data_IF_106242000468
#
_entry.id   IF_106242000468
#
_cell.length_a   1.000
_cell.length_b   1.000
_cell.length_c   1.000
_cell.angle_alpha   90.00
_cell.angle_beta   90.00
_cell.angle_gamma   90.00
#
_symmetry.space_group_name_H-M   'P 1'
#
loop_
_entity.id
_entity.type
_entity.pdbx_description
1 polymer ?
#
# COMPACT_ATOMS: atom_id res chain seq x y z
N UNK A 1 9.43 36.53 46.57
CA UNK A 1 8.51 35.36 46.46
C UNK A 1 7.37 35.00 45.66
N UNK A 2 7.13 34.98 44.75
CA UNK A 2 6.21 34.60 43.85
C UNK A 2 6.41 33.49 42.87
N UNK A 3 5.61 32.64 43.29
CA UNK A 3 5.15 31.01 42.53
C UNK A 3 4.42 31.75 41.34
N UNK A 4 4.94 31.25 40.31
CA UNK A 4 4.45 31.06 38.87
C UNK A 4 4.14 29.65 38.67
N UNK A 5 3.06 28.98 37.96
CA UNK A 5 2.63 27.53 37.56
C UNK A 5 3.72 27.54 36.49
N UNK A 6 4.36 26.62 35.90
CA UNK A 6 4.70 26.02 35.35
C UNK A 6 3.85 25.42 34.04
N UNK A 7 3.40 26.00 33.31
CA UNK A 7 2.77 25.37 31.75
C UNK A 7 3.03 24.52 31.48
N UNK A 8 3.04 23.32 31.36
CA UNK A 8 3.23 22.33 30.85
C UNK A 8 2.65 22.12 29.70
N UNK A 9 3.52 22.43 28.81
CA UNK A 9 3.00 22.46 27.08
C UNK A 9 2.15 21.06 26.58
N UNK A 10 1.35 21.04 26.34
CA UNK A 10 0.17 20.43 25.80
C UNK A 10 0.57 19.62 24.15
N UNK A 11 1.85 20.11 23.99
CA UNK A 11 2.49 19.38 22.66
C UNK A 11 2.72 18.01 22.12
N UNK A 12 2.57 17.55 23.09
CA UNK A 12 3.21 15.24 23.69
C UNK A 12 2.30 14.63 23.42
N UNK A 13 1.10 15.02 23.00
CA UNK A 13 -0.52 13.80 22.82
C UNK A 13 -0.57 13.64 21.31
N UNK A 14 0.02 14.35 20.39
CA UNK A 14 -0.58 13.94 18.93
C UNK A 14 0.10 13.28 17.63
N UNK A 15 1.04 12.36 18.35
CA UNK A 15 1.71 10.90 17.69
C UNK A 15 1.46 10.08 17.84
N UNK A 16 0.32 9.49 18.94
CA UNK A 16 -0.42 8.38 19.23
C UNK A 16 -1.59 7.94 18.28
N UNK A 17 -2.08 8.14 17.13
CA UNK A 17 -3.27 7.71 16.93
C UNK A 17 -2.80 6.51 15.52
N UNK A 18 -1.24 6.22 15.31
CA UNK A 18 -1.61 5.25 14.12
C UNK A 18 -1.41 4.08 15.05
N UNK A 19 -2.43 3.27 15.07
CA UNK A 19 -3.00 2.27 15.69
C UNK A 19 -1.75 1.23 15.27
N UNK A 20 -1.08 0.83 16.35
CA UNK A 20 -0.67 -0.43 16.84
C UNK A 20 -1.17 -1.32 17.78
N UNK A 21 -2.51 -1.64 16.96
CA UNK A 21 -3.34 -3.20 17.68
C UNK A 21 -2.27 -4.28 17.68
N UNK A 22 -2.15 -4.51 18.69
CA UNK A 22 -1.58 -6.43 19.58
C UNK A 22 -2.89 -6.98 19.15
N UNK A 23 -2.38 -7.85 18.14
CA UNK A 23 -3.39 -8.89 18.22
C UNK A 23 -3.38 -9.69 19.72
N UNK A 24 -4.37 -9.61 20.37
CA UNK A 24 -4.51 -10.88 21.41
C UNK A 24 -4.88 -12.51 20.74
N UNK A 25 -4.32 -12.87 21.46
CA UNK A 25 -4.65 -14.67 20.80
C UNK A 25 -5.53 -14.81 21.43
N UNK A 26 -6.64 -15.74 20.65
CA UNK A 26 -7.45 -16.66 20.86
C UNK A 26 -6.61 -18.27 20.79
N UNK A 27 -6.70 -17.97 22.01
CA UNK A 27 -6.03 -19.74 22.60
C UNK A 27 -7.57 -20.55 21.71
N UNK A 28 -6.85 -21.29 21.39
CA UNK A 28 -8.08 -22.73 20.98
C UNK A 28 -6.98 -24.04 20.03
N UNK A 29 -6.55 -24.18 20.64
CA UNK A 29 -6.02 -25.84 20.66
C UNK A 29 -6.90 -27.01 20.81
N UNK A 30 -6.77 -27.88 19.63
CA UNK A 30 -7.04 -29.08 19.51
C UNK A 30 -6.54 -29.49 18.31
N UNK A 31 -5.28 -30.69 18.94
CA UNK A 31 -4.69 -31.56 17.95
C UNK A 31 -5.47 -32.75 17.13
N UNK A 32 -5.66 -33.02 16.06
CA UNK A 32 -5.96 -34.46 15.29
C UNK A 32 -4.78 -34.86 15.12
N UNK A 33 -4.56 -36.27 15.27
CA UNK A 33 -3.52 -36.91 15.06
C UNK A 33 -3.66 -37.38 13.59
N UNK A 34 -2.58 -38.06 13.21
CA UNK A 34 -2.32 -39.50 11.75
C UNK A 34 -3.09 -39.96 11.66
N UNK A 35 -4.01 -40.84 10.69
CA UNK A 35 -4.55 -41.99 10.53
C UNK A 35 -3.57 -42.31 9.20
N UNK A 36 -2.64 -42.95 9.03
CA UNK A 36 -2.35 -44.35 7.92
C UNK A 36 -3.32 -45.14 7.33
N UNK A 37 -2.80 -45.81 6.45
CA UNK A 37 -3.05 -46.91 5.57
C UNK A 37 -4.60 -46.89 4.45
N UNK A 38 -4.26 -47.42 3.07
CA UNK A 38 -3.67 -47.97 2.15
C UNK A 38 -4.32 -48.90 1.33
N UNK A 39 -3.44 -49.15 0.47
CA UNK A 39 -3.78 -49.69 -1.21
C UNK A 39 -5.04 -49.68 -1.66
N UNK A 40 -4.76 -49.15 -3.20
CA UNK A 40 -4.42 -50.37 -4.09
C UNK A 40 -5.54 -50.60 -4.71
N UNK A 41 -6.15 -50.49 -6.22
CA UNK A 41 -6.04 -51.34 -7.50
C UNK A 41 -6.23 -51.16 -8.73
N UNK A 42 -5.58 -51.73 -9.67
CA UNK A 42 -5.27 -51.20 -10.81
C UNK A 42 -7.31 -51.17 -11.77
N UNK A 43 -7.06 -50.93 -12.59
CA UNK A 43 -8.09 -50.40 -14.17
C UNK A 43 -7.46 -49.94 -15.40
N UNK A 44 -7.32 -50.90 -16.12
CA UNK A 44 -6.56 -51.02 -17.57
C UNK A 44 -7.97 -50.91 -18.21
N UNK A 45 -7.79 -49.46 -19.38
CA UNK A 45 -8.35 -49.83 -20.78
C UNK A 45 -9.65 -49.40 -21.18
N UNK A 46 -9.40 -48.01 -22.28
CA UNK A 46 -9.78 -48.74 -23.55
C UNK A 46 -9.41 -47.22 -24.66
N UNK A 47 -9.72 -47.76 -25.41
CA UNK A 47 -9.16 -46.45 -27.19
C UNK A 47 -10.90 -46.04 -27.53
N UNK A 48 -10.47 -44.14 -27.58
CA UNK A 48 -11.60 -44.15 -28.44
C UNK A 48 -11.17 -42.67 -29.28
N UNK A 49 -10.58 -42.94 -30.34
CA UNK A 49 -10.26 -41.81 -31.50
C UNK A 49 -11.32 -40.76 -31.79
N UNK A 50 -10.89 -39.76 -32.37
CA UNK A 50 -11.16 -39.04 -33.20
C UNK A 50 -12.21 -37.61 -32.65
N UNK A 51 -11.99 -36.32 -33.35
CA UNK A 51 -11.76 -35.60 -34.61
C UNK A 51 -11.13 -33.87 -33.99
N UNK A 52 -10.52 -33.27 -34.53
CA UNK A 52 -10.38 -32.05 -34.94
C UNK A 52 -11.31 -31.08 -34.34
N UNK A 53 -10.89 -30.02 -33.76
CA UNK A 53 -11.30 -28.46 -33.72
C UNK A 53 -10.04 -27.86 -33.47
N UNK A 54 -9.85 -26.58 -34.31
CA UNK A 54 -8.69 -25.74 -34.43
C UNK A 54 -8.92 -24.83 -32.81
N UNK A 55 -7.69 -24.30 -32.65
CA UNK A 55 -7.59 -23.01 -31.87
C UNK A 55 -6.88 -23.23 -30.85
N UNK A 56 -6.12 -23.28 -30.71
CA UNK A 56 -4.68 -22.97 -30.02
C UNK A 56 -4.13 -21.80 -30.31
N UNK A 57 -3.85 -21.03 -29.53
CA UNK A 57 -2.91 -19.74 -29.58
C UNK A 57 -1.69 -20.98 -29.03
N UNK A 58 -0.99 -20.41 -29.48
CA UNK A 58 0.36 -21.43 -29.19
C UNK A 58 1.49 -20.56 -27.96
N UNK A 59 0.84 -21.37 -26.78
CA UNK A 59 2.18 -21.01 -25.74
C UNK A 59 3.91 -21.03 -26.10
N UNK A 60 4.32 -20.08 -26.50
CA UNK A 60 5.29 -19.78 -26.80
C UNK A 60 6.11 -20.08 -25.73
N UNK A 61 7.17 -21.18 -25.63
CA UNK A 61 7.88 -21.40 -24.46
C UNK A 61 8.52 -20.89 -24.03
N UNK A 62 8.34 -19.23 -24.07
CA UNK A 62 9.51 -18.23 -23.37
C UNK A 62 9.33 -17.85 -22.26
N UNK A 63 8.15 -18.32 -21.61
CA UNK A 63 7.68 -17.94 -20.63
C UNK A 63 7.07 -16.13 -20.15
N UNK A 64 7.02 -15.49 -21.13
CA UNK A 64 6.88 -14.18 -21.10
C UNK A 64 5.36 -14.17 -21.24
N UNK A 65 4.77 -13.35 -20.09
CA UNK A 65 3.73 -12.71 -19.91
C UNK A 65 3.38 -11.68 -21.27
N UNK A 66 2.61 -11.45 -22.56
CA UNK A 66 2.32 -10.81 -23.27
C UNK A 66 1.43 -9.53 -22.92
N UNK A 67 1.19 -9.76 -21.67
CA UNK A 67 0.34 -8.44 -21.43
C UNK A 67 1.25 -6.85 -21.42
N UNK A 68 0.62 -6.00 -21.28
CA UNK A 68 1.31 -4.64 -21.43
C UNK A 68 1.80 -4.25 -19.95
N UNK A 69 2.77 -3.51 -19.97
CA UNK A 69 3.22 -3.06 -18.70
C UNK A 69 2.48 -1.78 -18.46
N UNK A 70 2.06 -1.05 -17.14
CA UNK A 70 1.86 0.31 -17.08
C UNK A 70 2.86 1.68 -16.92
N UNK A 71 3.82 2.12 -18.18
CA UNK A 71 4.32 3.38 -18.17
C UNK A 71 3.56 4.40 -18.06
N UNK A 72 4.86 5.38 -17.38
CA UNK A 72 4.89 6.81 -17.40
C UNK A 72 5.40 8.10 -18.21
N UNK A 73 4.50 8.44 -19.13
CA UNK A 73 5.19 9.39 -19.90
C UNK A 73 4.35 10.81 -20.17
N UNK A 74 5.20 12.24 -20.35
CA UNK A 74 4.70 13.30 -20.46
C UNK A 74 2.91 13.65 -19.05
N UNK A 75 3.79 13.24 -17.81
CA UNK A 75 2.69 13.80 -16.90
C UNK A 75 1.61 12.63 -16.57
N UNK A 76 1.23 11.69 -17.26
CA UNK A 76 0.28 10.38 -17.28
C UNK A 76 0.71 9.21 -17.24
N UNK A 77 -0.13 8.32 -16.39
CA UNK A 77 0.21 7.19 -16.50
C UNK A 77 -0.67 6.21 -18.23
N UNK A 78 -0.03 5.14 -18.97
CA UNK A 78 -0.16 4.47 -20.32
C UNK A 78 -0.75 3.05 -19.84
N UNK A 79 -1.37 2.33 -20.72
CA UNK A 79 -1.34 1.19 -20.97
C UNK A 79 -1.51 0.65 -22.21
N UNK A 80 -0.87 0.05 -22.99
CA UNK A 80 -1.16 -0.04 -24.42
C UNK A 80 -0.78 1.47 -25.37
N UNK A 81 -0.04 1.88 -24.59
CA UNK A 81 -0.32 3.23 -25.61
C UNK A 81 -1.21 4.34 -25.48
N UNK A 82 -2.09 3.78 -24.84
CA UNK A 82 -3.87 4.75 -24.56
C UNK A 82 -3.36 5.23 -23.22
N UNK A 83 -4.10 6.21 -22.32
CA UNK A 83 -4.19 6.81 -21.45
C UNK A 83 -4.67 5.61 -20.20
N UNK A 84 -4.55 6.20 -18.81
CA UNK A 84 -4.51 4.82 -17.44
C UNK A 84 -5.08 5.67 -16.51
N UNK A 85 -5.74 5.73 -16.65
CA UNK A 85 -6.56 6.15 -15.27
C UNK A 85 -7.07 5.48 -14.31
N UNK A 86 -7.04 5.35 -13.16
CA UNK A 86 -7.43 3.76 -12.17
C UNK A 86 -8.34 4.63 -10.83
N UNK A 87 -9.71 4.31 -10.48
CA UNK A 87 -9.92 4.30 -8.79
C UNK A 87 -9.64 2.82 -8.70
N UNK A 88 -8.83 2.78 -7.18
CA UNK A 88 -8.26 1.44 -6.66
C UNK A 88 -8.92 1.65 -5.01
N UNK A 89 -8.01 0.57 -4.42
CA UNK A 89 -7.98 0.38 -3.28
C UNK A 89 -6.71 -0.20 -2.56
N UNK A 90 -6.09 0.14 -1.02
CA UNK A 90 -5.92 -1.10 -0.27
C UNK A 90 -6.28 -1.79 0.36
N UNK A 91 -5.41 -3.05 0.27
CA UNK A 91 -5.78 -4.61 1.02
C UNK A 91 -4.03 -4.97 1.63
N UNK A 92 -3.49 -4.02 2.71
CA UNK A 92 -2.34 -4.47 3.06
C UNK A 92 -2.28 -5.97 3.67
N UNK A 93 -3.13 -6.89 4.05
CA UNK A 93 -2.85 -7.83 4.57
C UNK A 93 -2.75 -9.29 3.49
N UNK A 94 -2.34 -8.89 1.93
CA UNK A 94 -2.52 -10.19 1.43
C UNK A 94 -1.54 -11.15 1.27
N UNK A 95 -0.65 -10.48 2.09
CA UNK A 95 0.90 -11.52 2.06
C UNK A 95 0.75 -12.35 3.03
N UNK A 96 -0.09 -12.45 3.95
CA UNK A 96 -0.26 -13.28 4.94
C UNK A 96 -1.78 -14.03 5.62
N UNK A 97 -2.56 -14.03 4.51
CA UNK A 97 -4.04 -14.35 4.44
C UNK A 97 -3.64 -16.05 3.44
N UNK A 98 -5.67 -16.36 3.73
CA UNK A 98 -5.17 -17.71 3.08
C UNK A 98 -5.80 -17.41 1.79
N UNK A 99 -5.73 -18.04 0.96
CA UNK A 99 -6.42 -18.27 -0.54
C UNK A 99 -8.28 -17.80 -0.62
N UNK A 100 -8.58 -18.44 0.49
CA UNK A 100 -9.93 -17.89 0.10
C UNK A 100 -10.28 -16.75 1.42
N UNK A 101 -9.67 -16.00 1.47
CA UNK A 101 -9.49 -14.33 1.81
C UNK A 101 -9.24 -13.31 0.98
N UNK A 102 -7.89 -14.05 0.03
CA UNK A 102 -7.13 -13.36 -0.85
C UNK A 102 -8.70 -13.08 -2.08
N UNK A 103 -9.01 -14.28 -2.36
CA UNK A 103 -10.27 -14.15 -3.57
C UNK A 103 -11.16 -13.74 -3.04
N UNK A 104 -11.74 -13.57 -1.76
CA UNK A 104 -13.04 -12.60 -1.31
C UNK A 104 -12.62 -11.22 -1.64
N UNK A 105 -11.28 -10.81 -1.42
CA UNK A 105 -11.15 -9.42 -1.50
C UNK A 105 -10.96 -8.81 -2.89
N UNK A 106 -10.10 -9.86 -3.29
CA UNK A 106 -9.77 -9.18 -4.95
C UNK A 106 -10.89 -9.61 -5.75
N UNK A 107 -12.03 -10.41 -5.82
CA UNK A 107 -13.01 -10.78 -6.28
C UNK A 107 -14.05 -9.24 -6.16
N UNK A 108 -14.09 -8.88 -4.88
CA UNK A 108 -14.94 -7.87 -4.38
C UNK A 108 -14.40 -6.68 -5.14
N UNK A 109 -12.69 -6.47 -5.20
CA UNK A 109 -12.42 -5.18 -5.97
C UNK A 109 -12.72 -5.34 -7.39
N UNK A 110 -12.65 -6.80 -8.06
CA UNK A 110 -12.67 -6.63 -9.48
C UNK A 110 -14.47 -6.06 -9.69
N UNK A 111 -15.23 -6.84 -9.09
CA UNK A 111 -16.60 -6.92 -8.82
C UNK A 111 -16.96 -5.00 -8.49
N UNK A 112 -16.24 -4.42 -7.91
CA UNK A 112 -16.57 -2.65 -7.79
C UNK A 112 -15.93 -2.12 -9.40
N UNK A 113 -15.57 -2.82 -10.29
CA UNK A 113 -14.44 -2.23 -11.09
C UNK A 113 -13.14 -1.51 -10.93
N UNK A 114 -13.07 -1.82 -9.91
CA UNK A 114 -11.21 -1.51 -9.88
C UNK A 114 -10.23 -2.11 -10.23
N UNK A 115 -9.33 -1.29 -10.66
CA UNK A 115 -8.03 -2.09 -11.54
C UNK A 115 -6.71 -1.96 -10.53
N UNK A 116 -6.76 -1.38 -9.40
CA UNK A 116 -5.61 -1.46 -8.71
C UNK A 116 -5.94 -1.90 -7.43
N UNK A 117 -4.94 -2.60 -6.76
CA UNK A 117 -4.56 -2.87 -5.42
C UNK A 117 -3.51 -2.81 -5.05
N UNK A 118 -3.29 -1.86 -4.07
CA UNK A 118 -2.19 -2.23 -3.11
C UNK A 118 -1.67 -2.65 -1.85
N UNK A 119 -0.64 -3.60 -2.23
CA UNK A 119 -0.66 -4.40 -0.81
C UNK A 119 0.68 -4.96 -0.18
N UNK A 120 1.24 -4.92 0.76
CA UNK A 120 2.66 -5.29 1.45
C UNK A 120 3.25 -6.72 0.64
N UNK A 121 4.41 -6.04 0.11
CA UNK A 121 5.49 -7.03 -0.02
C UNK A 121 6.69 -7.11 1.07
N UNK A 122 6.10 -6.87 2.21
CA UNK A 122 7.16 -7.43 3.27
C UNK A 122 6.51 -7.71 4.66
N UNK A 123 7.37 -8.83 5.28
CA UNK A 123 7.12 -8.88 6.74
C UNK A 123 8.43 -9.05 7.30
N UNK A 124 9.10 -8.68 8.15
CA UNK A 124 10.40 -8.70 8.40
C UNK A 124 10.34 -9.12 10.40
N UNK A 125 11.15 -9.42 10.79
CA UNK A 125 11.61 -10.55 11.79
C UNK A 125 11.05 -11.24 12.93
N UNK A 126 11.36 -12.21 13.15
CA UNK A 126 10.72 -12.88 14.05
C UNK A 126 10.36 -12.92 15.26
N UNK A 127 9.37 -13.87 15.66
CA UNK A 127 8.60 -13.99 16.78
C UNK A 127 7.62 -13.02 16.80
N UNK A 128 7.00 -12.59 16.43
CA UNK A 128 5.78 -11.89 15.76
C UNK A 128 4.31 -12.55 15.66
N UNK A 129 3.41 -12.39 15.42
CA UNK A 129 2.35 -13.22 15.33
C UNK A 129 1.64 -13.24 13.81
N UNK A 130 2.42 -13.05 13.19
CA UNK A 130 2.63 -13.23 11.41
C UNK A 130 3.75 -14.21 10.87
N UNK A 131 3.89 -14.82 10.14
CA UNK A 131 4.96 -15.43 9.44
C UNK A 131 5.71 -14.24 8.36
N UNK A 132 6.80 -14.11 8.99
CA UNK A 132 7.72 -13.19 8.49
C UNK A 132 8.24 -13.59 6.93
N UNK A 133 8.18 -12.93 6.04
CA UNK A 133 8.87 -12.89 4.55
C UNK A 133 10.30 -13.35 5.30
N UNK A 134 10.90 -12.22 5.90
CA UNK A 134 12.38 -12.47 6.12
C UNK A 134 12.54 -12.14 7.54
N UNK A 135 12.49 -13.55 8.12
CA UNK A 135 13.02 -13.55 9.27
C UNK A 135 14.06 -13.04 10.32
N UNK A 136 15.28 -12.66 9.64
CA UNK A 136 16.44 -12.51 9.89
C UNK A 136 17.24 -11.83 8.28
N UNK A 137 18.05 -10.97 8.91
CA UNK A 137 18.54 -10.21 8.11
C UNK A 137 19.14 -11.02 6.69
N UNK A 138 19.11 -11.15 5.19
CA UNK A 138 19.78 -11.70 4.48
C UNK A 138 18.67 -13.45 4.61
N UNK A 139 18.29 -13.50 4.93
CA UNK A 139 16.89 -14.95 5.20
C UNK A 139 15.98 -15.00 5.00
N UNK A 140 15.55 -15.40 4.25
CA UNK A 140 14.25 -15.83 3.20
C UNK A 140 13.08 -16.95 3.82
N UNK A 141 11.92 -16.76 3.94
CA UNK A 141 11.31 -17.85 3.99
C UNK A 141 10.62 -18.16 2.97
N UNK A 142 10.64 -19.05 1.71
CA UNK A 142 10.12 -19.14 0.74
C UNK A 142 8.85 -19.92 0.65
N UNK A 143 8.10 -20.45 1.95
CA UNK A 143 6.62 -21.08 1.83
C UNK A 143 5.86 -20.51 2.34
N UNK A 144 6.84 -18.78 3.35
CA UNK A 144 5.70 -17.70 3.66
C UNK A 144 5.25 -16.86 2.68
N UNK A 145 6.13 -17.02 1.36
CA UNK A 145 5.50 -16.64 0.24
C UNK A 145 4.23 -16.39 -0.68
N UNK A 146 3.63 -18.12 -0.07
CA UNK A 146 2.51 -18.60 -0.65
C UNK A 146 1.26 -17.91 -0.63
N UNK A 147 1.42 -16.64 0.01
CA UNK A 147 0.23 -15.77 -0.13
C UNK A 147 0.30 -14.78 -0.86
N UNK A 148 1.19 -14.02 -1.06
CA UNK A 148 1.87 -13.11 -2.12
C UNK A 148 1.87 -13.23 -3.31
N UNK A 149 2.09 -15.03 -3.58
CA UNK A 149 2.32 -15.33 -4.80
C UNK A 149 0.92 -15.95 -5.45
N UNK A 150 0.43 -16.05 -4.45
CA UNK A 150 -1.25 -16.40 -5.08
C UNK A 150 -2.04 -15.10 -5.20
N UNK A 151 -1.98 -14.23 -4.46
CA UNK A 151 -2.01 -13.05 -4.78
C UNK A 151 -2.30 -12.22 -5.71
N UNK A 152 -0.70 -12.24 -6.55
CA UNK A 152 -0.33 -11.96 -7.66
C UNK A 152 -0.76 -12.60 -8.78
N UNK A 153 -0.83 -14.17 -9.00
CA UNK A 153 -1.54 -15.18 -9.97
C UNK A 153 -2.99 -14.64 -9.96
N UNK A 154 -3.85 -14.58 -8.95
CA UNK A 154 -5.29 -14.33 -8.75
C UNK A 154 -5.63 -12.49 -9.26
N UNK A 155 -4.77 -11.54 -8.86
CA UNK A 155 -5.21 -10.53 -9.20
C UNK A 155 -4.73 -10.24 -10.76
N UNK A 156 -4.20 -11.20 -11.49
CA UNK A 156 -3.14 -11.41 -12.64
C UNK A 156 -4.73 -11.62 -13.55
N UNK A 157 -5.20 -12.77 -13.12
CA UNK A 157 -6.31 -13.78 -13.84
C UNK A 157 -7.84 -12.64 -13.99
N UNK A 158 -8.12 -11.81 -12.95
CA UNK A 158 -8.91 -10.76 -12.50
C UNK A 158 -8.72 -9.64 -13.27
N UNK A 159 -7.77 -9.44 -13.96
CA UNK A 159 -7.59 -8.13 -14.56
C UNK A 159 -6.97 -7.38 -13.72
N UNK A 160 -6.37 -7.21 -12.59
CA UNK A 160 -6.14 -6.43 -11.47
C UNK A 160 -5.00 -6.31 -11.58
N UNK A 161 -3.93 -5.37 -11.27
CA UNK A 161 -2.72 -4.89 -11.18
C UNK A 161 -2.39 -4.29 -9.60
N UNK A 162 -0.92 -4.76 -9.16
CA UNK A 162 -0.72 -4.86 -8.02
C UNK A 162 0.38 -3.47 -8.09
N UNK A 163 0.70 -2.58 -6.38
CA UNK A 163 0.99 -1.69 -6.52
C UNK A 163 2.15 -1.81 -4.86
N UNK A 164 3.29 -2.45 -5.01
CA UNK A 164 3.51 -3.44 -3.93
C UNK A 164 5.29 -2.63 -3.53
N UNK A 165 5.35 -1.92 -2.30
CA UNK A 165 5.80 -1.30 -1.19
C UNK A 165 6.96 -2.29 -0.65
N UNK A 166 8.01 -2.31 -0.49
CA UNK A 166 9.40 -2.87 -0.25
C UNK A 166 9.90 -2.93 1.46
N UNK A 167 9.38 -2.16 2.48
CA UNK A 167 9.34 -1.70 3.66
C UNK A 167 8.47 -0.64 4.31
N UNK A 168 8.18 -1.19 5.32
CA UNK A 168 7.68 -0.01 5.98
C UNK A 168 8.24 1.17 6.76
N UNK A 169 7.74 2.58 6.81
CA UNK A 169 8.15 3.22 8.17
C UNK A 169 7.71 2.59 9.19
N UNK A 170 6.34 2.36 9.49
CA UNK A 170 6.31 1.85 10.75
C UNK A 170 6.64 1.06 11.09
N UNK A 171 6.46 0.13 12.74
CA UNK A 171 7.12 -1.03 13.12
C UNK A 171 5.60 -2.58 12.74
N UNK A 172 4.63 -2.14 12.30
CA UNK A 172 3.77 -3.16 11.55
C UNK A 172 4.48 -3.85 11.13
N UNK A 173 4.44 -5.12 10.59
CA UNK A 173 5.38 -6.16 10.09
C UNK A 173 6.56 -5.89 10.28
N UNK A 174 7.39 -5.40 11.34
CA UNK A 174 8.79 -5.38 11.54
C UNK A 174 9.02 -3.96 10.90
N UNK A 175 9.53 -3.54 9.62
CA UNK A 175 9.39 -1.93 8.93
C UNK A 175 10.86 -1.53 9.46
N UNK A 176 11.01 -0.67 8.80
CA UNK A 176 12.55 -0.33 9.18
C UNK A 176 13.36 -0.14 10.49
N UNK A 177 12.64 -0.41 11.56
CA UNK A 177 12.72 -0.58 13.00
C UNK A 177 13.25 -1.94 12.83
N UNK A 178 12.88 -2.70 12.70
CA UNK A 178 13.24 -4.35 12.45
C UNK A 178 14.60 -4.36 11.43
N UNK A 179 14.98 -3.73 10.76
CA UNK A 179 16.38 -3.48 10.29
C UNK A 179 17.42 -2.62 11.39
N UNK A 180 17.28 -2.13 11.95
CA UNK A 180 17.91 -1.17 13.11
C UNK A 180 18.00 -2.00 13.91
N UNK A 181 16.81 -2.47 14.53
CA UNK A 181 16.88 -3.42 15.46
C UNK A 181 18.27 -4.72 15.34
N UNK A 182 18.26 -4.91 14.22
CA UNK A 182 18.86 -6.18 13.75
C UNK A 182 20.56 -6.10 13.77
N UNK A 183 20.78 -4.78 13.20
CA UNK A 183 22.16 -4.21 12.89
C UNK A 183 22.72 -3.17 14.17
N UNK A 184 21.82 -2.59 14.88
CA UNK A 184 22.32 -1.52 16.22
C UNK A 184 21.80 -2.28 17.20
N UNK A 185 20.85 -2.57 17.45
CA UNK A 185 19.90 -3.22 18.59
C UNK A 185 19.16 -1.89 19.64
N UNK A 186 19.44 -1.35 18.45
CA UNK A 186 18.22 0.33 19.27
C UNK A 186 16.97 0.00 19.49
N UNK A 187 15.86 0.99 20.32
CA UNK A 187 14.48 0.60 20.51
C UNK A 187 14.24 1.48 19.55
N UNK A 188 13.04 1.15 19.06
CA UNK A 188 11.82 1.80 18.36
C UNK A 188 11.41 3.37 18.81
N UNK A 189 11.78 3.86 18.18
CA UNK A 189 10.87 5.64 18.34
C UNK A 189 10.23 6.10 16.80
N UNK A 190 10.11 5.35 15.73
CA UNK A 190 9.48 5.56 14.76
C UNK A 190 8.09 6.73 14.73
N UNK A 191 7.65 6.43 15.87
CA UNK A 191 6.25 7.49 16.53
C UNK A 191 7.02 8.54 17.47
N UNK A 192 8.23 8.82 17.31
CA UNK A 192 8.65 9.52 18.25
C UNK A 192 10.00 10.51 17.43
N UNK A 193 10.89 10.61 17.81
CA UNK A 193 12.02 11.87 17.07
C UNK A 193 12.24 10.63 16.32
N UNK A 194 12.19 10.03 16.04
CA UNK A 194 12.90 8.78 15.11
C UNK A 194 14.74 9.03 14.83
N UNK A 195 15.51 9.61 15.84
CA UNK A 195 16.91 9.13 16.09
C UNK A 195 17.32 8.00 15.85
N UNK A 196 16.43 6.82 16.24
CA UNK A 196 16.93 5.57 16.00
C UNK A 196 16.43 4.98 15.04
N UNK A 197 14.87 5.43 14.80
CA UNK A 197 14.58 4.57 13.06
C UNK A 197 15.43 5.02 12.09
N UNK A 198 15.83 6.78 12.10
CA UNK A 198 16.13 7.01 10.90
C UNK A 198 17.68 6.59 10.83
N UNK A 199 18.33 5.67 11.26
CA UNK A 199 19.58 4.96 11.13
C UNK A 199 19.35 3.83 9.83
N UNK A 200 17.85 3.79 9.68
CA UNK A 200 17.38 2.64 8.49
C UNK A 200 18.10 3.48 7.14
N UNK A 201 18.28 4.75 7.23
CA UNK A 201 18.81 5.65 5.63
C UNK A 201 20.15 5.88 6.08
N UNK A 202 21.02 5.17 7.37
CA UNK A 202 21.89 6.01 6.75
C UNK A 202 22.96 4.86 6.90
N UNK A 203 22.68 3.38 8.02
CA UNK A 203 23.66 2.84 8.58
C UNK A 203 23.48 1.78 7.18
N UNK A 204 25.20 1.31 7.01
CA UNK A 204 25.62 0.16 5.98
C UNK A 204 24.79 -0.64 5.69
N UNK A 205 24.51 -1.28 6.80
CA UNK A 205 24.04 -2.91 6.81
C UNK A 205 22.68 -2.63 6.66
N UNK A 206 21.58 -2.01 7.15
CA UNK A 206 20.82 -1.72 6.52
C UNK A 206 20.30 -1.19 5.16
N UNK A 207 20.90 -0.49 4.99
CA UNK A 207 21.01 -0.52 3.63
C UNK A 207 21.45 -1.43 2.92
N UNK A 208 22.41 -1.99 2.97
CA UNK A 208 22.62 -3.65 2.08
C UNK A 208 21.59 -4.44 2.31
N UNK A 209 20.68 -4.85 3.51
CA UNK A 209 20.07 -5.56 4.15
C UNK A 209 18.95 -5.25 2.83
N UNK A 210 18.08 -4.17 3.42
CA UNK A 210 17.54 -3.53 2.17
C UNK A 210 17.45 -3.89 0.35
N UNK A 211 18.48 -3.75 0.10
CA UNK A 211 18.90 -3.83 -1.29
C UNK A 211 18.84 -5.34 -1.02
N UNK A 212 19.25 -6.18 -1.03
CA UNK A 212 19.27 -7.77 -0.65
C UNK A 212 17.78 -7.89 -0.74
N UNK A 213 16.75 -7.89 0.17
CA UNK A 213 15.71 -7.66 -0.18
C UNK A 213 14.82 -7.15 -0.96
N UNK A 214 14.87 -6.03 -1.44
CA UNK A 214 14.35 -6.14 -2.51
C UNK A 214 14.89 -6.46 -4.44
N UNK A 215 16.65 -6.91 -4.01
CA UNK A 215 16.20 -7.98 -5.28
C UNK A 215 15.92 -9.57 -4.88
N UNK A 216 15.62 -10.05 -3.95
CA UNK A 216 14.97 -11.36 -3.79
C UNK A 216 13.35 -10.98 -4.34
N UNK A 217 12.80 -10.44 -3.91
CA UNK A 217 11.39 -10.26 -3.95
C UNK A 217 11.06 -9.56 -5.73
N UNK A 218 11.77 -8.75 -5.86
CA UNK A 218 11.53 -8.39 -7.30
C UNK A 218 12.41 -9.72 -8.75
N UNK A 219 12.97 -10.48 -8.13
CA UNK A 219 13.69 -11.38 -9.06
C UNK A 219 13.60 -12.65 -8.86
N UNK A 220 12.30 -12.98 -7.27
CA UNK A 220 11.83 -14.28 -7.32
C UNK A 220 10.67 -14.73 -8.41
N UNK A 221 11.04 -16.01 -8.63
CA UNK A 221 9.50 -16.28 -9.24
C UNK A 221 8.42 -17.12 -8.45
N UNK A 222 7.06 -15.93 -9.02
CA UNK A 222 5.91 -17.15 -8.57
C UNK A 222 5.77 -18.33 -8.81
N UNK A 223 5.60 -18.97 -7.37
CA UNK A 223 5.50 -20.48 -7.92
C UNK A 223 4.29 -21.15 -8.65
N UNK A 224 3.15 -20.29 -8.76
CA UNK A 224 1.65 -20.31 -9.28
C UNK A 224 2.18 -19.72 -11.07
N UNK A 225 2.63 -18.70 -11.33
CA UNK A 225 2.95 -18.42 -12.80
C UNK A 225 3.95 -18.76 -13.37
N UNK A 226 5.26 -18.85 -12.70
CA UNK A 226 6.64 -19.37 -13.06
C UNK A 226 7.35 -18.18 -13.58
N UNK A 227 6.59 -16.71 -13.95
CA UNK A 227 7.16 -15.87 -13.83
C UNK A 227 8.07 -14.93 -12.91
N UNK A 228 8.62 -14.26 -12.78
CA UNK A 228 9.37 -13.59 -12.21
C UNK A 228 8.57 -12.24 -11.91
N UNK A 229 8.92 -11.94 -10.80
CA UNK A 229 7.45 -10.40 -10.38
C UNK A 229 8.09 -9.33 -11.73
N UNK A 230 9.51 -9.38 -11.37
CA UNK A 230 10.10 -8.32 -12.21
C UNK A 230 9.28 -8.39 -13.86
N UNK A 231 9.08 -9.56 -14.55
CA UNK A 231 8.70 -9.99 -15.59
C UNK A 231 6.76 -9.75 -15.83
N UNK A 232 6.23 -9.72 -14.40
CA UNK A 232 4.78 -10.26 -14.54
C UNK A 232 4.36 -8.68 -14.81
N UNK A 233 3.58 -8.33 -15.44
CA UNK A 233 2.81 -6.67 -15.56
C UNK A 233 1.78 -6.68 -14.72
N UNK A 234 1.30 -8.19 -13.98
CA UNK A 234 0.31 -7.84 -12.85
C UNK A 234 0.69 -7.10 -11.61
N UNK A 235 2.32 -6.96 -11.22
CA UNK A 235 3.57 -5.70 -10.74
C UNK A 235 3.16 -4.96 -11.39
N UNK A 236 2.29 -3.63 -11.39
CA UNK A 236 2.17 -2.45 -12.02
C UNK A 236 3.50 -1.56 -11.37
N UNK A 237 3.70 -1.33 -10.25
CA UNK A 237 4.31 -0.45 -9.64
C UNK A 237 5.31 -1.18 -8.05
N UNK A 238 6.39 -0.77 -8.39
CA UNK A 238 6.98 -1.11 -6.61
C UNK A 238 7.39 0.34 -6.08
N UNK A 239 7.27 0.72 -4.53
CA UNK A 239 7.06 1.45 -3.69
C UNK A 239 8.73 0.89 -3.29
N UNK A 240 9.55 2.22 -2.74
CA UNK A 240 10.84 2.10 -1.65
C UNK A 240 10.26 1.83 -0.36
N UNK A 241 9.53 2.52 -0.06
CA UNK A 241 8.53 1.95 1.70
C UNK A 241 7.32 2.51 1.54
N UNK A 242 6.74 2.24 2.40
CA UNK A 242 5.34 2.66 2.71
C UNK A 242 5.57 3.73 3.67
N UNK A 243 5.05 5.07 3.63
CA UNK A 243 5.18 6.63 4.31
C UNK A 243 6.47 6.63 4.92
N UNK A 244 7.59 6.45 4.15
CA UNK A 244 8.74 6.66 4.75
C UNK A 244 9.26 8.48 5.31
N UNK A 245 9.26 8.51 6.66
CA UNK A 245 9.86 9.93 7.09
C UNK A 245 11.23 9.37 7.84
N UNK A 246 11.91 11.19 8.09
CA UNK A 246 12.56 11.12 8.17
C UNK A 246 13.17 12.01 9.36
N UNK A 247 12.38 12.03 10.60
CA UNK A 247 12.33 13.07 11.77
C UNK A 247 13.43 14.28 12.18
N UNK A 248 15.08 13.17 12.03
CA UNK A 248 15.91 13.52 12.77
C UNK A 248 16.79 14.60 11.87
N UNK A 249 15.84 14.54 10.02
CA UNK A 249 16.83 14.98 9.82
C UNK A 249 15.83 16.50 8.62
N UNK A 250 15.04 17.34 9.44
CA UNK A 250 13.95 18.58 8.77
C UNK A 250 15.11 19.30 8.11
N UNK A 251 15.79 18.90 6.84
CA UNK A 251 16.32 19.69 5.36
C UNK A 251 15.67 18.59 4.69
N UNK A 252 15.45 17.43 4.62
CA UNK A 252 14.80 15.87 3.92
C UNK A 252 16.24 15.83 3.12
N UNK A 253 17.87 15.85 3.44
CA UNK A 253 18.70 15.76 2.87
C UNK A 253 19.01 14.24 2.88
N UNK A 254 18.82 13.51 4.01
CA UNK A 254 19.18 12.02 4.55
C UNK A 254 17.97 11.14 3.63
N UNK A 255 16.86 11.63 3.89
CA UNK A 255 15.45 10.67 2.79
C UNK A 255 15.90 10.97 1.41
N UNK A 256 16.34 11.70 0.74
CA UNK A 256 16.42 12.16 -0.88
C UNK A 256 17.53 11.49 -1.00
N UNK A 257 18.67 11.50 -0.22
CA UNK A 257 19.71 10.86 -0.39
C UNK A 257 19.73 9.18 -0.57
N UNK A 258 18.98 8.40 0.14
CA UNK A 258 18.75 7.57 0.50
C UNK A 258 17.09 6.88 -0.91
N UNK A 259 16.54 7.70 -0.70
CA UNK A 259 15.70 7.75 -2.27
C UNK A 259 16.50 7.52 -3.55
N UNK A 260 17.51 8.76 -3.81
CA UNK A 260 18.21 8.46 -4.61
C UNK A 260 18.51 7.16 -5.29
N UNK A 261 19.18 6.58 -4.59
CA UNK A 261 20.26 5.66 -4.69
C UNK A 261 19.03 3.75 -4.38
N UNK A 262 17.73 4.17 -4.18
CA UNK A 262 17.33 3.05 -3.74
C UNK A 262 16.62 3.07 -5.01
N UNK A 263 15.98 4.09 -5.69
CA UNK A 263 15.29 3.77 -6.52
C UNK A 263 15.66 3.73 -8.27
N UNK A 264 17.30 4.32 -8.08
CA UNK A 264 18.40 3.75 -9.08
C UNK A 264 18.64 2.45 -8.89
N UNK A 265 18.71 1.32 -7.95
CA UNK A 265 18.73 0.14 -8.08
C UNK A 265 17.66 -0.37 -7.93
N UNK A 266 16.37 -0.13 -7.69
CA UNK A 266 15.12 -0.84 -8.04
C UNK A 266 15.16 -0.95 -9.23
N UNK A 267 15.01 0.15 -9.89
CA UNK A 267 14.85 0.52 -11.28
C UNK A 267 15.49 -0.22 -12.34
N UNK A 268 17.07 -1.22 -11.83
CA UNK A 268 17.80 -1.58 -12.17
C UNK A 268 17.30 -3.09 -12.27
N UNK A 269 16.66 -3.09 -11.14
CA UNK A 269 16.06 -4.89 -10.91
C UNK A 269 14.92 -4.96 -11.84
N UNK A 270 13.54 -4.06 -12.13
CA UNK A 270 12.52 -3.89 -12.46
C UNK A 270 12.43 -2.79 -13.45
N UNK A 271 12.78 -2.66 -14.54
CA UNK A 271 13.43 -1.30 -15.89
C UNK A 271 11.92 -1.02 -16.47
N UNK A 272 10.87 -2.11 -16.19
CA UNK A 272 9.40 -2.22 -17.32
C UNK A 272 8.18 -1.56 -16.33
N UNK A 273 8.52 -1.71 -15.05
CA UNK A 273 7.60 -1.76 -13.89
C UNK A 273 7.52 0.10 -13.57
N UNK A 274 6.58 0.31 -13.62
CA UNK A 274 6.61 1.83 -12.33
C UNK A 274 7.13 1.82 -10.82
N UNK A 275 7.64 3.00 -11.05
CA UNK A 275 8.58 3.16 -9.41
C UNK A 275 8.06 4.36 -8.70
N UNK A 276 7.31 4.34 -7.56
CA UNK A 276 7.48 5.72 -6.85
C UNK A 276 7.93 5.41 -5.19
N UNK A 277 7.84 6.71 -4.60
CA UNK A 277 8.83 6.47 -3.09
C UNK A 277 8.00 5.65 -2.16
N UNK A 278 6.60 5.78 -2.13
CA UNK A 278 5.59 5.34 -1.35
C UNK A 278 5.48 6.49 -0.07
N UNK A 279 5.58 7.92 -0.09
CA UNK A 279 5.50 8.76 0.78
C UNK A 279 3.81 9.41 0.76
N UNK A 280 3.83 9.80 1.25
CA UNK A 280 2.46 10.99 1.93
C UNK A 280 2.05 11.98 1.39
N UNK A 281 2.88 12.48 0.86
CA UNK A 281 2.90 14.14 0.34
C UNK A 281 3.52 15.44 0.89
N UNK A 282 3.92 14.94 2.62
CA UNK A 282 4.92 16.14 3.12
C UNK A 282 5.97 16.82 2.22
N UNK A 283 5.63 18.07 2.61
CA UNK A 283 6.04 19.05 1.89
C UNK A 283 7.81 19.52 2.88
N UNK A 284 8.40 19.92 2.27
CA UNK A 284 9.65 20.32 2.77
C UNK A 284 10.11 21.61 3.04
N UNK A 285 8.74 22.36 3.25
CA UNK A 285 8.92 24.01 3.38
C UNK A 285 9.35 24.35 5.29
N UNK A 286 10.50 24.99 4.83
CA UNK A 286 10.99 25.38 6.43
C UNK A 286 10.29 26.78 7.02
N UNK A 287 9.65 26.92 8.27
CA UNK A 287 8.82 27.81 8.74
C UNK A 287 7.29 27.86 8.09
N UNK A 288 7.16 26.91 7.73
CA UNK A 288 5.63 26.87 7.42
C UNK A 288 4.61 26.50 8.63
N UNK A 289 3.79 27.04 9.05
CA UNK A 289 3.04 26.89 10.22
C UNK A 289 1.71 25.16 9.60
N UNK A 290 1.52 25.23 8.63
CA UNK A 290 0.69 24.14 8.30
C UNK A 290 1.50 23.19 8.05
N UNK A 291 1.26 22.43 9.48
CA UNK A 291 2.16 20.99 9.52
C UNK A 291 2.42 19.87 8.77
N UNK A 292 1.38 19.54 7.35
CA UNK A 292 1.94 18.84 6.81
C UNK A 292 2.74 19.43 5.59
N UNK A 293 2.52 20.71 5.47
CA UNK A 293 3.16 21.51 4.64
C UNK A 293 4.61 21.82 4.74
N UNK A 294 4.97 21.80 6.26
CA UNK A 294 6.30 21.70 6.98
C UNK A 294 7.25 21.10 6.66
N UNK A 295 8.58 21.07 6.91
CA UNK A 295 9.76 20.29 6.95
C UNK A 295 9.83 18.98 7.92
N UNK A 296 8.36 19.31 8.72
CA UNK A 296 8.54 18.47 10.19
C UNK A 296 8.58 17.36 10.24
N UNK A 297 8.24 16.28 8.87
CA UNK A 297 8.67 14.80 8.90
C UNK A 297 9.89 14.48 8.14
N UNK A 298 10.24 15.47 7.80
CA UNK A 298 12.27 15.13 7.01
C UNK A 298 11.76 14.83 5.58
N UNK A 299 10.34 15.06 4.84
CA UNK A 299 10.47 14.69 3.84
C UNK A 299 10.63 16.48 2.57
N UNK A 300 10.55 15.77 1.67
CA UNK A 300 10.87 16.90 0.59
C UNK A 300 9.73 16.32 -0.90
N UNK A 301 8.48 16.57 -0.71
CA UNK A 301 7.49 15.44 -1.98
C UNK A 301 8.12 15.97 -3.10
N UNK A 302 8.46 17.40 -3.55
CA UNK A 302 9.11 17.63 -4.74
C UNK A 302 10.09 17.34 -5.02
N UNK A 303 11.18 17.09 -4.10
CA UNK A 303 12.31 16.52 -4.61
C UNK A 303 12.29 15.34 -4.82
N UNK A 304 11.79 14.20 -4.01
CA UNK A 304 11.42 12.83 -4.27
C UNK A 304 11.08 12.60 -5.63
N UNK A 305 9.48 13.13 -6.03
CA UNK A 305 9.16 12.92 -6.60
C UNK A 305 9.76 13.59 -7.93
N UNK A 306 10.70 14.67 -7.94
CA UNK A 306 11.62 14.35 -9.15
C UNK A 306 12.80 13.75 -9.42
N UNK A 307 12.93 12.84 -8.65
CA UNK A 307 14.24 11.61 -9.24
C UNK A 307 13.78 11.54 -10.29
N UNK A 308 14.86 11.14 -11.23
CA UNK A 308 14.70 10.56 -12.33
C UNK A 308 14.33 9.10 -12.24
N UNK A 309 14.55 8.62 -11.27
CA UNK A 309 14.16 6.78 -11.07
C UNK A 309 12.95 6.49 -10.83
N UNK A 310 12.14 7.29 -10.48
CA UNK A 310 10.97 7.81 -9.71
C UNK A 310 9.66 7.80 -10.69
N UNK A 311 8.75 7.72 -11.14
CA UNK A 311 7.97 7.43 -12.44
C UNK A 311 6.76 8.15 -12.28
N UNK A 312 6.06 8.27 -10.70
CA UNK A 312 5.16 9.33 -10.30
C UNK A 312 5.23 9.18 -8.96
N UNK A 313 4.24 10.42 -8.25
CA UNK A 313 4.44 10.87 -7.06
C UNK A 313 3.35 10.25 -6.21
N UNK A 314 3.29 10.07 -5.05
CA UNK A 314 1.76 9.70 -4.12
C UNK A 314 1.80 10.36 -3.16
N UNK A 315 0.49 10.28 -2.93
CA UNK A 315 -0.19 11.19 -1.77
C UNK A 315 -1.30 10.16 -1.10
N UNK A 316 -0.80 10.91 0.13
CA UNK A 316 -2.01 10.50 1.55
C UNK A 316 -2.83 11.49 1.64
N UNK A 317 -4.29 10.72 2.63
CA UNK A 317 -5.13 12.20 2.87
C UNK A 317 -5.39 11.30 3.98
N UNK A 318 -5.26 12.04 5.28
CA UNK A 318 -5.54 11.46 6.51
C UNK A 318 -5.69 13.05 7.52
N UNK A 319 -6.43 13.88 7.27
CA UNK A 319 -6.64 15.27 8.11
C UNK A 319 -6.34 14.91 9.51
N UNK A 320 -7.62 14.14 9.63
CA UNK A 320 -7.93 13.49 11.26
C UNK A 320 -6.63 13.06 12.07
N UNK A 321 -5.48 12.21 11.35
CA UNK A 321 -4.15 12.02 12.07
C UNK A 321 -3.35 12.99 11.60
N UNK A 322 -3.51 14.27 11.08
CA UNK A 322 -2.28 15.09 11.16
C UNK A 322 -2.96 16.37 11.84
N UNK A 323 -4.38 16.22 12.86
CA UNK A 323 -4.73 17.59 13.40
C UNK A 323 -5.45 18.15 12.48
N UNK A 324 -5.63 18.50 11.60
CA UNK A 324 -6.17 19.30 10.50
C UNK A 324 -7.59 18.61 10.40
N UNK A 325 -7.98 19.23 11.25
CA UNK A 325 -9.84 19.15 12.20
C UNK A 325 -10.23 20.34 13.07
N UNK A 326 -11.33 20.25 12.85
CA UNK A 326 -12.04 21.55 14.06
C UNK A 326 -11.62 21.28 15.00
N UNK A 327 -11.40 20.25 15.77
CA UNK A 327 -11.54 20.01 17.02
C UNK A 327 -9.71 20.54 17.59
N UNK A 328 -8.86 20.53 16.10
CA UNK A 328 -7.30 20.97 16.41
C UNK A 328 -7.11 21.70 16.72
N UNK A 329 -7.82 22.64 15.00
CA UNK A 329 -7.38 23.90 14.31
C UNK A 329 -9.04 24.60 13.97
N UNK A 330 -9.50 25.36 14.52
CA UNK A 330 -10.59 26.12 14.52
C UNK A 330 -10.98 26.92 13.48
N UNK A 331 -11.85 26.36 12.80
CA UNK A 331 -12.26 26.85 11.35
C UNK A 331 -11.54 25.52 9.89
N UNK A 332 -10.84 24.89 10.54
CA UNK A 332 -10.38 23.83 9.57
C UNK A 332 -11.72 23.05 9.47
N UNK A 333 -11.76 22.68 8.34
CA UNK A 333 -12.71 21.58 7.54
C UNK A 333 -11.76 20.40 7.10
N UNK A 334 -11.78 18.90 7.35
CA UNK A 334 -11.25 18.10 6.95
C UNK A 334 -11.29 17.66 5.55
N UNK A 335 -12.74 18.27 4.91
CA UNK A 335 -13.09 17.91 3.82
C UNK A 335 -12.34 18.76 2.69
N UNK A 336 -12.57 19.88 3.44
CA UNK A 336 -11.99 21.36 2.24
C UNK A 336 -10.47 20.99 2.48
N UNK A 337 -10.16 21.09 3.74
CA UNK A 337 -8.64 20.63 4.01
C UNK A 337 -7.71 19.33 2.77
N UNK A 338 -8.74 18.40 2.76
CA UNK A 338 -8.30 17.24 1.98
C UNK A 338 -8.32 17.69 0.92
N UNK A 339 -9.56 17.97 0.12
CA UNK A 339 -9.31 19.32 -1.31
C UNK A 339 -8.72 19.36 -1.48
N UNK A 340 -8.14 20.43 -0.75
CA UNK A 340 -6.84 21.14 -1.19
C UNK A 340 -5.64 21.16 -1.40
N UNK A 341 -5.46 19.57 -0.66
CA UNK A 341 -3.96 19.07 -0.33
C UNK A 341 -4.04 17.97 -1.45
N UNK A 342 -5.04 17.62 -1.86
CA UNK A 342 -5.24 16.74 -3.54
C UNK A 342 -5.20 17.84 -4.47
N UNK A 343 -5.46 18.54 -4.60
CA UNK A 343 -5.04 19.37 -5.94
C UNK A 343 -4.07 20.09 -5.72
N UNK A 344 -3.52 20.54 -4.91
CA UNK A 344 -2.14 21.25 -4.41
C UNK A 344 -1.22 20.29 -4.99
N UNK A 345 -1.28 19.32 -4.80
CA UNK A 345 -0.19 18.57 -5.53
C UNK A 345 -0.64 17.42 -7.09
N UNK A 346 -1.74 17.45 -7.06
CA UNK A 346 -1.84 17.52 -8.36
C UNK A 346 -1.42 18.28 -8.99
N UNK A 347 -1.53 19.91 -8.36
CA UNK A 347 -0.78 21.08 -9.87
C UNK A 347 0.48 21.07 -9.45
N UNK A 348 1.07 20.61 -8.55
CA UNK A 348 2.75 20.67 -8.20
C UNK A 348 3.32 18.89 -9.68
N UNK A 349 2.38 17.75 -9.53
CA UNK A 349 2.63 16.96 -9.97
C UNK A 349 2.36 17.30 -11.88
N UNK A 350 1.92 18.30 -12.46
CA UNK A 350 1.63 18.85 -13.59
C UNK A 350 3.03 19.96 -14.00
N UNK A 351 3.39 20.79 -12.49
CA UNK A 351 4.94 21.62 -12.60
C UNK A 351 6.17 20.60 -12.99
N UNK A 352 5.81 19.13 -12.32
CA UNK A 352 6.96 18.43 -12.33
C UNK A 352 6.94 17.46 -13.33
N UNK A 353 6.36 17.72 -14.69
CA UNK A 353 5.72 16.77 -15.47
C UNK A 353 5.29 14.86 -14.85
N UNK A 354 5.00 14.90 -13.89
CA UNK A 354 4.99 13.75 -13.26
C UNK A 354 3.20 13.56 -13.30
N UNK A 355 3.04 12.31 -13.63
CA UNK A 355 2.12 11.39 -12.76
C UNK A 355 1.37 11.67 -11.27
N UNK A 356 0.77 11.79 -11.11
CA UNK A 356 0.28 11.75 -9.35
C UNK A 356 -0.90 10.73 -9.04
N UNK A 357 -0.79 9.96 -8.23
CA UNK A 357 -1.57 9.07 -7.41
C UNK A 357 -1.88 9.24 -5.60
N UNK A 358 -3.29 9.81 -5.72
CA UNK A 358 -3.81 9.32 -4.47
C UNK A 358 -3.65 7.89 -3.95
N UNK A 359 -2.52 7.86 -2.99
CA UNK A 359 -2.43 6.41 -2.71
C UNK A 359 -3.21 5.88 -1.78
N UNK A 360 -3.27 7.11 -0.76
CA UNK A 360 -4.31 6.62 0.42
C UNK A 360 -5.19 7.52 1.00
N UNK A 361 -6.51 7.91 1.12
CA UNK A 361 -7.01 8.27 1.67
C UNK A 361 -8.31 7.54 2.78
N UNK A 362 -8.36 8.13 3.84
CA UNK A 362 -9.15 7.68 4.90
C UNK A 362 -10.02 8.73 5.72
N UNK A 363 -11.24 8.78 6.18
CA UNK A 363 -11.81 9.12 7.65
C UNK A 363 -12.07 8.35 8.51
N UNK A 364 -12.42 8.64 9.32
CA UNK A 364 -12.37 7.90 10.79
C UNK A 364 -14.36 8.40 11.30
N UNK A 365 -15.07 7.69 11.19
CA UNK A 365 -16.89 8.34 11.80
C UNK A 365 -16.23 9.07 13.74
N UNK A 366 -16.78 9.48 14.09
CA UNK A 366 -16.39 10.12 15.45
C UNK A 366 -17.32 11.85 15.01
N UNK A 367 -18.36 11.26 16.32
CA UNK A 367 -19.42 12.07 16.58
C UNK A 367 -18.81 12.73 17.40
N UNK A 368 -17.54 13.49 17.68
CA UNK A 368 -16.76 14.28 18.71
C UNK A 368 -16.03 15.10 17.83
N UNK A 369 -15.92 14.83 16.30
CA UNK A 369 -15.20 15.81 15.06
C UNK A 369 -15.83 16.01 14.18
N UNK A 370 -15.44 16.28 12.92
CA UNK A 370 -15.83 16.96 12.00
C UNK A 370 -16.56 15.77 10.70
N UNK A 371 -16.57 14.76 10.89
CA UNK A 371 -16.81 13.17 10.52
C UNK A 371 -17.92 12.39 11.38
N UNK A 372 -19.25 13.06 11.74
CA UNK A 372 -20.33 12.28 12.65
C UNK A 372 -20.63 11.23 12.22
N UNK A 373 -20.78 10.30 11.30
CA UNK A 373 -21.27 9.06 10.42
C UNK A 373 -21.16 9.32 9.26
N UNK A 374 -21.63 7.97 8.53
CA UNK A 374 -21.29 7.65 7.25
C UNK A 374 -21.47 8.16 6.00
N UNK A 375 -22.78 9.11 6.53
CA UNK A 375 -23.13 10.44 5.40
C UNK A 375 -22.19 11.15 5.05
N UNK A 376 -21.28 12.00 6.70
CA UNK A 376 -20.76 12.99 6.35
C UNK A 376 -19.28 12.32 5.96
N UNK A 377 -18.95 11.31 6.27
CA UNK A 377 -17.99 10.09 5.67
C UNK A 377 -18.18 10.17 3.97
N UNK A 378 -19.41 10.05 3.44
CA UNK A 378 -19.04 9.37 2.19
C UNK A 378 -18.97 10.78 1.41
N UNK A 379 -19.66 11.98 1.99
CA UNK A 379 -19.58 13.06 1.37
C UNK A 379 -18.55 13.95 0.89
N UNK A 380 -17.39 13.73 1.94
CA UNK A 380 -15.95 14.19 1.69
C UNK A 380 -15.28 12.75 0.89
N UNK A 381 -15.28 11.85 0.97
CA UNK A 381 -14.93 11.15 -0.16
C UNK A 381 -15.46 11.09 -1.02
N UNK A 382 -16.88 11.57 -1.32
CA UNK A 382 -17.22 12.43 -3.03
C UNK A 382 -16.16 13.39 -3.16
N UNK A 383 -16.26 14.68 -2.39
CA UNK A 383 -15.59 15.80 -2.27
C UNK A 383 -14.13 16.06 -2.81
N UNK A 384 -13.65 14.47 -2.27
CA UNK A 384 -11.99 14.30 -2.52
C UNK A 384 -12.22 13.59 -3.69
N UNK A 385 -12.39 12.44 -4.06
CA UNK A 385 -12.44 11.91 -5.78
C UNK A 385 -13.10 12.60 -6.37
N UNK A 386 -13.79 13.37 -6.19
CA UNK A 386 -14.34 14.37 -7.82
C UNK A 386 -13.47 15.33 -7.49
N UNK A 387 -12.49 15.76 -6.62
CA UNK A 387 -11.06 16.77 -6.74
C UNK A 387 -9.80 16.08 -7.43
N UNK A 388 -9.61 14.87 -6.95
CA UNK A 388 -8.79 13.84 -8.02
C UNK A 388 -9.09 13.83 -9.36
N UNK A 389 -10.39 13.09 -9.51
CA UNK A 389 -11.20 13.57 -10.97
C UNK A 389 -11.04 14.99 -11.83
N UNK A 390 -11.34 15.87 -11.08
CA UNK A 390 -10.91 17.09 -12.32
C UNK A 390 -9.92 17.32 -12.11
N UNK A 391 -9.39 17.45 -10.86
CA UNK A 391 -7.65 18.05 -11.39
C UNK A 391 -6.88 17.05 -12.18
N UNK A 392 -7.03 15.60 -12.44
CA UNK A 392 -6.33 14.70 -13.71
C UNK A 392 -5.20 13.90 -12.84
N UNK A 393 -5.87 13.63 -11.78
CA UNK A 393 -4.89 12.44 -10.78
C UNK A 393 -5.13 11.15 -12.00
N UNK A 394 -3.37 10.52 -12.04
CA UNK A 394 -3.39 9.16 -12.55
C UNK A 394 -3.97 8.01 -11.96
N UNK A 395 -4.63 8.27 -10.69
CA UNK A 395 -5.20 7.16 -10.03
C UNK A 395 -5.55 7.29 -8.79
N UNK A 396 -6.40 7.03 -8.12
CA UNK A 396 -7.04 6.81 -6.68
C UNK A 396 -6.81 5.59 -6.05
N UNK A 397 -6.49 5.06 -4.73
CA UNK A 397 -6.63 4.40 -3.79
C UNK A 397 -7.16 4.06 -1.95
N UNK A 398 -8.83 4.24 -2.10
CA UNK A 398 -8.79 4.55 -0.69
C UNK A 398 -8.01 3.50 0.51
N UNK A 399 -8.71 3.90 1.19
CA UNK A 399 -7.86 2.87 2.88
C UNK A 399 -9.17 2.57 3.08
N UNK A 400 -9.74 1.29 3.33
CA UNK A 400 -9.22 0.11 2.86
C UNK A 400 -10.03 -0.70 2.43
N UNK A 401 -10.15 -1.66 1.37
CA UNK A 401 -10.87 -2.66 1.21
C UNK A 401 -11.10 -3.98 2.12
N UNK A 402 -11.94 -4.55 2.42
CA UNK A 402 -11.73 -5.82 3.24
C UNK A 402 -13.20 -6.81 2.94
N UNK A 403 -12.75 -8.07 2.84
CA UNK A 403 -13.93 -8.95 2.68
C UNK A 403 -14.25 -9.87 3.66
N UNK A 404 -14.58 -11.42 3.37
CA UNK A 404 -14.70 -12.30 4.75
C UNK A 404 -13.16 -12.67 4.96
N UNK A 405 -13.70 -13.45 6.31
CA UNK A 405 -12.28 -14.18 7.41
C UNK A 405 -13.00 -15.71 6.69
N UNK A 406 -11.87 -16.80 7.04
CA UNK A 406 -12.27 -18.05 6.95
C UNK A 406 -13.64 -18.59 7.35
N UNK A 407 -14.18 -17.98 8.50
CA UNK A 407 -14.97 -18.35 8.88
C UNK A 407 -16.28 -18.35 8.28
N UNK A 408 -16.32 -16.82 7.32
CA UNK A 408 -17.33 -16.51 6.66
C UNK A 408 -17.94 -15.39 7.49
N UNK A 409 -17.22 -14.56 8.24
CA UNK A 409 -17.07 -13.49 9.42
C UNK A 409 -16.97 -11.92 8.22
N UNK A 410 -16.56 -10.79 8.60
CA UNK A 410 -16.15 -9.88 7.81
C UNK A 410 -14.91 -9.73 8.96
N UNK A 411 -13.67 -9.24 8.16
CA UNK A 411 -12.84 -8.87 8.77
C UNK A 411 -12.56 -7.50 9.71
N UNK A 412 -12.25 -8.13 10.99
CA UNK A 412 -12.51 -6.62 11.48
C UNK A 412 -12.19 -5.40 11.35
N UNK A 413 -12.63 -4.50 11.79
CA UNK A 413 -12.13 -2.96 11.67
C UNK A 413 -11.34 -2.81 12.65
N UNK A 414 -10.11 -2.52 12.11
CA UNK A 414 -9.32 -2.20 13.51
C UNK A 414 -8.83 -1.05 13.46
N UNK A 415 -9.40 0.04 12.17
CA UNK A 415 -8.70 1.71 12.37
C UNK A 415 -10.18 2.44 12.27
N UNK A 416 -10.84 1.92 12.01
CA UNK A 416 -12.13 2.66 11.60
C UNK A 416 -12.48 2.98 9.95
N UNK A 417 -11.23 2.44 9.21
CA UNK A 417 -11.66 2.70 8.01
C UNK A 417 -12.34 1.72 7.10
N UNK A 418 -12.23 0.70 7.61
CA UNK A 418 -13.16 -0.51 6.66
C UNK A 418 -14.40 -0.30 5.69
N UNK A 419 -13.96 -0.66 4.30
CA UNK A 419 -15.36 -0.79 3.53
C UNK A 419 -15.35 -1.86 2.69
N UNK A 420 -16.76 -2.25 2.80
CA UNK A 420 -16.72 -4.36 2.32
C UNK A 420 -17.74 -3.74 1.18
N UNK A 421 -17.84 -4.85 0.21
CA UNK A 421 -18.64 -5.47 -0.52
C UNK A 421 -19.22 -6.24 -0.58
N UNK A 422 -20.54 -5.88 -0.43
CA UNK A 422 -21.39 -6.81 -0.43
C UNK A 422 -23.17 -5.82 0.09
N UNK A 423 -23.84 -6.92 -0.34
CA UNK A 423 -25.29 -6.22 -0.18
C UNK A 423 -25.99 -7.20 1.04
N UNK A 424 -24.82 -7.12 2.17
CA UNK A 424 -25.92 -7.53 3.25
C UNK A 424 -26.23 -6.12 4.13
N UNK A 425 -27.45 -6.53 4.76
CA UNK A 425 -27.77 -5.43 5.27
C UNK A 425 -27.49 -5.01 6.88
N UNK A 426 -26.32 -5.87 7.07
CA UNK A 426 -25.92 -5.62 8.00
C UNK A 426 -24.35 -4.67 8.31
N UNK A 427 -24.12 -4.48 6.80
CA UNK A 427 -22.78 -3.86 6.14
C UNK A 427 -22.71 -2.31 6.33
N UNK A 428 -22.63 -1.52 7.35
CA UNK A 428 -22.71 -0.03 7.50
C UNK A 428 -21.92 0.81 6.32
N UNK A 429 -21.00 0.28 5.36
CA UNK A 429 -19.93 0.76 4.40
C UNK A 429 -20.73 0.64 3.02
N UNK A 430 -22.09 -0.15 2.84
CA UNK A 430 -22.46 -0.26 1.50
C UNK A 430 -22.79 1.25 0.61
N UNK A 431 -22.87 2.24 1.30
CA UNK A 431 -22.83 3.36 0.34
C UNK A 431 -21.62 3.79 0.42
N UNK A 432 -20.97 3.57 1.03
CA UNK A 432 -19.28 3.99 0.27
C UNK A 432 -18.56 3.05 -0.64
N UNK A 433 -18.87 1.73 -0.41
CA UNK A 433 -18.48 0.97 -1.49
C UNK A 433 -19.16 1.41 -2.83
N UNK A 434 -20.63 1.56 -2.96
CA UNK A 434 -21.10 2.21 -4.28
C UNK A 434 -20.50 3.19 -4.70
N UNK A 435 -20.22 4.28 -3.73
CA UNK A 435 -19.47 5.50 -4.19
C UNK A 435 -18.29 5.51 -4.72
N UNK A 436 -17.52 4.22 -4.35
CA UNK A 436 -16.11 4.29 -4.62
C UNK A 436 -16.09 3.02 -6.25
N UNK A 437 -16.93 2.64 -6.51
CA UNK A 437 -17.51 1.62 -7.77
C UNK A 437 -17.84 2.66 -8.68
N UNK A 438 -18.71 3.71 -8.39
CA UNK A 438 -19.02 4.79 -9.75
C UNK A 438 -18.07 5.65 -9.57
N UNK A 439 -16.97 6.48 -9.24
CA UNK A 439 -15.37 6.78 -9.02
C UNK A 439 -14.89 5.78 -9.62
N UNK A 440 -14.20 5.06 -9.77
CA UNK A 440 -13.52 3.76 -10.11
C UNK A 440 -14.10 3.30 -11.84
N UNK A 441 -15.66 3.77 -12.44
CA UNK A 441 -15.90 3.59 -13.79
C UNK A 441 -15.94 4.84 -14.21
N UNK A 442 -16.41 6.09 -13.19
CA UNK A 442 -15.60 7.74 -14.10
C UNK A 442 -14.08 7.39 -14.26
N UNK A 443 -13.28 7.09 -13.21
CA UNK A 443 -12.06 7.56 -13.39
C UNK A 443 -11.52 6.63 -15.22
N UNK A 444 -11.80 5.35 -15.26
CA UNK A 444 -11.91 4.83 -16.26
C UNK A 444 -12.59 5.59 -18.00
N UNK A 445 -13.36 6.33 -17.78
CA UNK A 445 -14.24 6.54 -18.60
C UNK A 445 -13.44 7.89 -18.97
N UNK A 446 -12.99 8.62 -18.39
CA UNK A 446 -11.81 9.59 -18.44
C UNK A 446 -10.32 9.38 -19.40
N UNK A 447 -10.16 8.44 -19.89
CA UNK A 447 -9.47 7.44 -20.25
C UNK A 447 -9.87 7.82 -21.93
N UNK A 448 -11.07 8.50 -21.89
CA UNK A 448 -11.46 8.25 -23.60
C UNK A 448 -11.36 10.18 -23.93
#
# INVERSE_FOLDING_TARGET
MNDQPRTTSRRHLLGAAALGLAATPLLGSTAFAAGQDAQGSNGQGSNGQGSNGQGGDGQDGSGRDRRPFVTARGGELRLDGRAFRFGGTNCYYLHQQSHYMIDAVLNDAAAMGLTVVRAWAFADGSGHSYRALQPEPFRYDEAAFDSLDYAVQKAGQLGLRLVLPLVNNWPDYGGMQQYVSWFLGLADDSYGDGVNHDKFYTDANCRKAYRSWAKHVIQRRNRYTGLRYADDPTVMAWELANEPRCRSDKSGATLLGWAREMSAYVKSLAPRQLLAVGDEGFYGRANEADYPYSNYEGNDWLKLTALPAVDYGTVHVYPQNWGETSSNKPGTDATGWGTRWITDHLADGRTLGKPVVIEEFGLQIDAGRDIADTAARDAAYKAWTDAALASGAAGDQFWLLTSRVDDGSFYPDYDGHRVMWNNDPANPTRTTAHLFAAHAAAMTAATH
#
